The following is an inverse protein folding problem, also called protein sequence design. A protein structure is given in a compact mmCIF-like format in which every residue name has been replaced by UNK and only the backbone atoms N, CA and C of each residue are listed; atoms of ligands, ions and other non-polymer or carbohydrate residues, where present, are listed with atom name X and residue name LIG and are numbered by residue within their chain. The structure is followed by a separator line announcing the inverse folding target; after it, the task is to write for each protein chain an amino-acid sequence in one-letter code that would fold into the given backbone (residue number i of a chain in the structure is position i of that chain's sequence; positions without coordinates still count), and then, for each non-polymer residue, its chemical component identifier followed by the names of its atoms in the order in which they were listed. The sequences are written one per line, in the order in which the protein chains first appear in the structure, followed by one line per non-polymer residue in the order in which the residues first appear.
data_IF_213102278810
#
_entry.id   IF_213102278810
#
_cell.length_a   1.000
_cell.length_b   1.000
_cell.length_c   1.000
_cell.angle_alpha   90.00
_cell.angle_beta   90.00
_cell.angle_gamma   90.00
#
_symmetry.space_group_name_H-M   'P 1'
#
loop_
_entity.id
_entity.type
_entity.pdbx_description
1 polymer ?
#
# COMPACT_ATOMS: atom_id res chain seq x y z
N UNK A 1 -13.04 17.89 -4.18
CA UNK A 1 -14.30 18.07 -5.31
C UNK A 1 -13.78 16.76 -6.27
N UNK A 2 -15.07 16.19 -6.76
CA UNK A 2 -15.36 14.99 -7.67
C UNK A 2 -14.65 15.20 -9.05
N UNK A 3 -14.46 14.49 -10.28
CA UNK A 3 -14.33 14.61 -11.38
C UNK A 3 -14.11 13.20 -12.05
N UNK A 4 -14.68 12.71 -13.31
CA UNK A 4 -14.85 11.45 -14.25
C UNK A 4 -12.95 11.61 -14.18
N UNK A 5 -12.17 9.71 -13.62
CA UNK A 5 -11.43 9.94 -13.91
C UNK A 5 -10.81 9.27 -15.27
N UNK A 6 -11.23 8.49 -16.02
CA UNK A 6 -11.19 7.23 -16.57
C UNK A 6 -12.81 6.65 -17.26
N UNK A 7 -13.15 6.11 -18.31
CA UNK A 7 -13.40 4.90 -18.66
C UNK A 7 -12.53 3.58 -18.16
N UNK A 8 -13.15 2.18 -17.52
CA UNK A 8 -12.64 0.99 -17.83
C UNK A 8 -13.14 0.18 -19.04
N UNK A 9 -11.95 -0.39 -19.14
CA UNK A 9 -12.84 -1.48 -21.15
C UNK A 9 -13.84 -1.97 -20.48
N UNK A 10 -14.62 -2.26 -19.26
CA UNK A 10 -15.67 -2.95 -18.88
C UNK A 10 -16.83 -2.19 -19.08
N UNK A 11 -16.70 -0.56 -19.64
CA UNK A 11 -17.41 0.20 -19.75
C UNK A 11 -18.08 1.26 -18.46
N UNK A 12 -17.26 0.86 -17.15
CA UNK A 12 -17.71 1.66 -16.26
C UNK A 12 -16.61 2.56 -15.84
N UNK A 13 -17.17 3.43 -14.92
CA UNK A 13 -16.69 4.89 -14.99
C UNK A 13 -15.78 5.07 -13.63
N UNK A 14 -14.62 5.33 -13.48
CA UNK A 14 -13.65 5.53 -12.80
C UNK A 14 -13.92 7.34 -12.17
N UNK A 15 -14.04 7.02 -10.84
CA UNK A 15 -14.05 8.34 -10.60
C UNK A 15 -12.62 9.01 -9.69
N UNK A 16 -12.42 10.57 -9.90
CA UNK A 16 -11.16 11.34 -8.97
C UNK A 16 -11.53 11.92 -8.06
N UNK A 17 -11.25 12.04 -6.66
CA UNK A 17 -11.29 13.05 -5.94
C UNK A 17 -10.62 13.54 -5.39
N UNK A 18 -10.61 14.80 -5.18
CA UNK A 18 -9.48 15.80 -4.99
C UNK A 18 -9.84 16.30 -3.49
N UNK A 19 -8.86 16.75 -2.39
CA UNK A 19 -9.05 17.50 -1.43
C UNK A 19 -7.70 17.88 -1.02
N UNK A 20 -8.17 19.24 -0.63
CA UNK A 20 -6.99 19.99 0.28
C UNK A 20 -7.05 20.55 1.66
N UNK A 21 -5.97 20.26 1.84
CA UNK A 21 -5.75 21.48 2.88
C UNK A 21 -4.08 21.53 2.94
N UNK A 22 -3.99 22.82 4.31
CA UNK A 22 -2.20 22.79 4.82
C UNK A 22 -1.30 23.20 3.34
N UNK A 23 -1.85 23.22 2.20
CA UNK A 23 -1.09 23.56 1.29
C UNK A 23 -0.77 22.38 0.37
N UNK A 24 -1.67 21.39 1.07
CA UNK A 24 -1.10 20.01 0.31
C UNK A 24 -2.59 19.72 -0.35
N UNK A 25 -2.29 18.77 -1.72
CA UNK A 25 -3.68 18.54 -2.44
C UNK A 25 -3.25 16.73 -2.86
N UNK A 26 -4.32 16.02 -2.40
CA UNK A 26 -4.43 14.94 -2.57
C UNK A 26 -5.72 14.15 -3.26
N UNK A 27 -5.03 13.18 -4.22
CA UNK A 27 -6.11 12.90 -5.53
C UNK A 27 -6.57 11.29 -5.43
N UNK A 28 -7.60 11.06 -4.83
CA UNK A 28 -7.69 9.43 -4.95
C UNK A 28 -9.23 9.14 -5.54
N UNK A 29 -9.18 8.03 -6.70
CA UNK A 29 -9.69 7.10 -7.35
C UNK A 29 -10.51 6.41 -6.58
N UNK A 30 -11.96 6.28 -6.57
CA UNK A 30 -12.74 4.75 -6.38
C UNK A 30 -12.79 3.79 -6.63
N UNK A 31 -11.38 3.81 -7.79
CA UNK A 31 -10.59 2.25 -8.27
C UNK A 31 -9.92 1.70 -7.69
N UNK A 32 -9.76 0.70 -7.02
CA UNK A 32 -9.07 0.08 -5.68
C UNK A 32 -8.95 1.33 -4.33
N UNK A 33 -9.64 2.37 -4.24
CA UNK A 33 -9.28 3.71 -3.39
C UNK A 33 -8.05 4.11 -3.30
N UNK A 34 -7.62 4.15 -4.62
CA UNK A 34 -6.09 4.01 -4.72
C UNK A 34 -5.42 5.57 -4.07
N UNK A 35 -4.76 6.54 -3.59
CA UNK A 35 -3.24 7.47 -3.88
C UNK A 35 -3.55 7.93 -4.69
N UNK A 36 -3.79 8.45 -5.94
CA UNK A 36 -3.17 8.45 -7.59
C UNK A 36 -2.33 10.06 -7.16
N UNK A 37 -2.34 10.75 -6.71
CA UNK A 37 -1.60 11.81 -6.61
C UNK A 37 -1.61 12.90 -5.22
N UNK A 38 0.03 12.79 -4.74
CA UNK A 38 -0.04 13.46 -3.58
C UNK A 38 0.99 14.87 -3.79
N UNK A 39 0.37 16.33 -3.97
CA UNK A 39 1.37 17.17 -4.30
C UNK A 39 1.67 18.07 -2.91
N UNK A 40 3.07 18.19 -2.61
CA UNK A 40 3.51 19.02 -1.37
C UNK A 40 4.35 20.31 -1.95
N UNK A 41 4.25 21.27 -0.79
CA UNK A 41 5.64 21.96 -1.05
C UNK A 41 6.74 21.61 -0.60
N UNK A 42 7.69 21.71 -1.37
CA UNK A 42 9.57 21.84 -0.81
C UNK A 42 9.77 22.81 0.08
N UNK A 43 11.09 22.38 0.41
CA UNK A 43 11.53 23.38 1.56
C UNK A 43 11.52 25.12 0.48
N UNK A 44 11.72 25.26 -0.62
CA UNK A 44 11.74 26.44 -1.65
C UNK A 44 9.88 27.24 -1.54
N UNK A 45 8.80 26.10 -1.15
CA UNK A 45 7.92 26.33 -1.60
C UNK A 45 7.16 26.18 -3.28
N UNK A 46 8.00 25.42 -3.67
CA UNK A 46 7.61 24.59 -4.70
C UNK A 46 6.90 23.55 -4.57
N UNK A 47 5.73 22.92 -5.17
CA UNK A 47 4.63 22.01 -5.34
C UNK A 47 5.28 21.16 -5.97
N UNK A 48 5.25 20.00 -5.71
CA UNK A 48 5.40 18.84 -6.60
C UNK A 48 4.64 17.37 -6.18
N UNK A 49 4.14 16.70 -7.00
CA UNK A 49 3.92 15.06 -6.99
C UNK A 49 4.93 14.11 -6.74
N UNK A 50 4.62 14.13 -4.78
CA UNK A 50 5.98 13.39 -4.52
C UNK A 50 5.12 11.81 -4.99
N UNK A 51 3.90 10.91 -5.41
CA UNK A 51 2.95 9.65 -5.56
C UNK A 51 3.54 9.30 -6.84
N UNK A 52 4.10 8.13 -7.07
CA UNK A 52 3.91 7.56 -8.20
C UNK A 52 2.83 6.87 -8.65
N UNK A 53 2.15 7.26 -9.74
CA UNK A 53 0.64 6.98 -10.22
C UNK A 53 0.67 7.20 -11.92
N UNK A 54 -0.44 6.84 -12.51
CA UNK A 54 -0.89 6.51 -13.74
C UNK A 54 -2.18 7.82 -14.17
N UNK A 55 -2.23 7.98 -15.03
CA UNK A 55 -2.63 9.54 -15.78
C UNK A 55 -4.45 9.06 -16.07
N UNK A 56 -4.62 7.55 -16.01
CA UNK A 56 -6.08 7.05 -16.47
C UNK A 56 -6.09 5.57 -15.08
N UNK A 57 -7.52 5.42 -14.92
CA UNK A 57 -7.75 4.35 -14.54
C UNK A 57 -7.39 3.31 -14.85
N UNK A 58 -7.30 2.72 -16.16
CA UNK A 58 -7.48 1.60 -16.90
C UNK A 58 -5.49 1.14 -16.41
N UNK A 59 -4.69 1.96 -16.89
CA UNK A 59 -3.45 1.75 -16.26
C UNK A 59 -3.48 1.06 -15.55
N UNK A 60 -4.10 1.09 -13.78
CA UNK A 60 -4.00 0.30 -12.86
C UNK A 60 -4.45 -0.48 -12.70
N UNK A 61 -5.13 -1.34 -14.05
CA UNK A 61 -6.16 -2.20 -14.27
C UNK A 61 -4.84 -3.77 -14.89
N UNK A 62 -4.66 -2.87 -15.98
CA UNK A 62 -3.17 -2.74 -16.83
C UNK A 62 -2.07 -3.89 -16.40
N UNK A 63 -1.51 -3.05 -15.37
CA UNK A 63 -0.30 -2.95 -14.71
C UNK A 63 -0.36 -3.95 -12.91
N UNK A 64 0.92 -4.51 -12.77
CA UNK A 64 0.88 -4.96 -11.49
C UNK A 64 1.32 -4.72 -10.61
N UNK A 65 2.06 -3.38 -10.74
CA UNK A 65 2.73 -2.62 -9.92
C UNK A 65 1.84 -2.33 -8.54
N UNK A 66 0.86 -1.99 -8.14
CA UNK A 66 -0.30 -2.26 -7.10
C UNK A 66 0.13 -0.60 -6.72
N UNK A 67 0.01 0.51 -7.62
CA UNK A 67 0.74 1.95 -7.21
C UNK A 67 -0.40 2.78 -6.26
N UNK A 68 -0.08 2.94 -5.16
CA UNK A 68 -0.91 3.74 -4.49
C UNK A 68 -2.41 3.38 -3.54
N UNK A 69 -2.29 1.69 -4.17
CA UNK A 69 -4.03 1.15 -4.04
C UNK A 69 -3.63 0.71 -2.34
N UNK A 70 -4.99 0.22 -2.03
CA UNK A 70 -5.57 0.04 -0.46
C UNK A 70 -5.61 -1.75 -1.29
N UNK A 71 -4.86 -2.44 -0.54
CA UNK A 71 -4.86 -3.44 -0.45
C UNK A 71 -5.36 -4.45 0.44
N UNK A 72 -6.14 -5.80 0.34
CA UNK A 72 -6.76 -6.50 1.62
C UNK A 72 -7.76 -7.67 1.00
N UNK A 73 -8.34 -8.20 1.81
CA UNK A 73 -8.06 -8.67 3.21
C UNK A 73 -7.06 -8.25 3.48
N UNK A 74 -6.26 -9.61 3.19
CA UNK A 74 -4.74 -9.76 3.86
C UNK A 74 -3.47 -8.70 2.89
N UNK A 75 -2.68 -8.16 2.65
CA UNK A 75 -1.64 -7.79 2.37
C UNK A 75 -0.53 -8.65 2.18
N UNK A 76 0.50 -8.51 1.18
CA UNK A 76 1.56 -9.50 1.21
C UNK A 76 0.97 -10.66 0.52
N UNK A 77 2.01 -11.70 1.35
CA UNK A 77 1.58 -13.22 0.62
C UNK A 77 1.30 -14.02 1.85
N UNK A 78 0.58 -15.12 1.58
CA UNK A 78 0.16 -16.25 2.31
C UNK A 78 0.67 -17.91 1.67
N UNK A 79 1.53 -18.50 1.95
CA UNK A 79 1.94 -19.50 1.86
C UNK A 79 1.06 -20.37 1.69
N UNK A 80 1.49 -21.49 0.48
CA UNK A 80 0.58 -22.32 -0.30
C UNK A 80 -0.80 -21.58 0.00
N UNK A 81 -1.48 -20.30 -0.18
CA UNK A 81 -3.08 -19.79 -0.22
C UNK A 81 -3.64 -20.55 1.02
N UNK A 82 -3.19 -20.70 2.42
CA UNK A 82 -3.72 -21.30 3.42
C UNK A 82 -3.31 -21.01 4.63
N UNK A 83 -4.34 -20.99 5.57
CA UNK A 83 -3.93 -20.34 6.97
C UNK A 83 -5.36 -20.99 7.85
N UNK A 84 -4.58 -21.51 9.15
CA UNK A 84 -5.56 -21.71 9.86
C UNK A 84 -6.11 -20.45 10.76
N UNK A 85 -7.41 -20.98 11.10
CA UNK A 85 -8.91 -19.79 11.59
C UNK A 85 -9.49 -20.30 12.45
N UNK A 86 -9.82 -20.26 13.64
CA UNK A 86 -10.76 -21.08 14.44
C UNK A 86 -10.94 -22.40 14.62
N UNK A 87 -9.70 -23.03 14.76
CA UNK A 87 -9.45 -24.81 14.13
C UNK A 87 -9.65 -25.19 13.01
N UNK A 88 -9.39 -24.66 12.10
CA UNK A 88 -10.27 -24.69 10.55
C UNK A 88 -8.74 -24.50 9.40
N UNK A 89 -8.97 -25.18 8.67
CA UNK A 89 -7.96 -24.49 7.57
C UNK A 89 -8.64 -23.54 6.62
N UNK A 90 -8.45 -22.35 6.37
CA UNK A 90 -9.01 -21.72 5.12
C UNK A 90 -7.99 -21.60 3.84
N UNK A 91 -8.61 -21.86 2.89
CA UNK A 91 -8.04 -22.20 1.47
C UNK A 91 -8.46 -21.38 0.96
N UNK A 92 -7.87 -20.05 -0.12
CA UNK A 92 -7.74 -18.84 -0.51
C UNK A 92 -7.32 -19.34 -1.73
N UNK A 93 -7.74 -18.63 -3.06
CA UNK A 93 -7.54 -18.75 -4.41
C UNK A 93 -5.95 -18.57 -4.71
N UNK A 94 -5.27 -19.35 -5.14
CA UNK A 94 -4.10 -18.78 -5.67
C UNK A 94 -3.56 -18.14 -6.44
N UNK A 95 -2.92 -16.74 -6.55
CA UNK A 95 -2.27 -16.17 -7.69
C UNK A 95 -1.13 -15.86 -8.10
N UNK A 96 -0.50 -16.29 -7.20
CA UNK A 96 1.26 -16.22 -7.49
C UNK A 96 2.27 -17.64 -7.53
N UNK A 97 2.16 -18.49 -8.13
CA UNK A 97 2.25 -19.71 -7.61
C UNK A 97 1.37 -21.11 -7.18
N UNK A 98 2.14 -21.48 -5.85
CA UNK A 98 1.04 -21.77 -5.08
C UNK A 98 0.24 -20.57 -4.17
N UNK A 99 0.96 -19.44 -3.71
CA UNK A 99 0.24 -18.46 -3.03
C UNK A 99 -0.48 -17.66 -3.09
N UNK A 100 -1.23 -17.33 -2.40
CA UNK A 100 -1.77 -16.02 -1.83
C UNK A 100 -1.02 -14.76 -2.27
N UNK A 101 -0.95 -13.80 -3.25
CA UNK A 101 -0.31 -12.64 -2.89
C UNK A 101 -1.60 -11.71 -3.14
N UNK A 102 -1.90 -10.76 -2.25
CA UNK A 102 -3.39 -9.48 -2.02
C UNK A 102 -4.01 -10.14 -2.18
N UNK A 103 -4.50 -11.22 -1.80
CA UNK A 103 -5.92 -11.29 -1.47
C UNK A 103 -6.45 -12.12 -2.93
N UNK A 104 -5.59 -12.29 -3.77
CA UNK A 104 -6.07 -13.48 -4.61
C UNK A 104 -6.32 -12.62 -6.33
N UNK A 105 -6.63 -13.24 -7.32
CA UNK A 105 -6.71 -12.70 -8.41
C UNK A 105 -7.81 -11.29 -8.98
N UNK A 106 -8.84 -11.38 -7.58
CA UNK A 106 -9.31 -10.42 -8.15
C UNK A 106 -9.07 -9.11 -6.62
N UNK A 107 -8.50 -8.62 -6.25
CA UNK A 107 -7.90 -8.00 -5.38
C UNK A 107 -8.46 -6.57 -5.07
N UNK A 108 -8.52 -6.01 -4.02
CA UNK A 108 -9.11 -4.38 -3.55
C UNK A 108 -8.94 -3.44 -4.69
N UNK A 109 -7.64 -3.51 -5.10
CA UNK A 109 -7.30 -2.61 -6.04
C UNK A 109 -7.81 -2.29 -7.07
N UNK A 110 -8.27 -3.62 -7.91
CA UNK A 110 -9.03 -3.73 -9.42
C UNK A 110 -10.57 -3.41 -9.42
N UNK A 111 -11.30 -3.23 -8.25
CA UNK A 111 -12.60 -3.20 -7.64
C UNK A 111 -13.26 -1.30 -7.75
N UNK A 112 -13.59 -1.24 -7.87
CA UNK A 112 -15.02 0.08 -7.88
C UNK A 112 -15.86 0.27 -6.23
N UNK A 113 -14.52 1.25 -5.53
CA UNK A 113 -15.08 1.32 -3.86
C UNK A 113 -16.65 3.08 -4.41
N UNK A 114 -17.12 2.54 -3.29
CA UNK A 114 -18.37 3.28 -3.25
C UNK A 114 -18.15 4.37 -2.79
N UNK A 115 -18.54 6.01 -3.03
CA UNK A 115 -18.09 6.96 -2.39
C UNK A 115 -18.75 6.88 -0.84
N UNK A 116 -18.56 7.26 0.40
CA UNK A 116 -19.72 7.31 1.20
C UNK A 116 -19.26 8.80 1.75
N UNK A 117 -17.86 9.78 1.97
CA UNK A 117 -18.25 10.78 1.98
C UNK A 117 -17.19 11.44 1.24
N UNK A 118 -17.67 12.91 0.97
CA UNK A 118 -16.70 13.73 0.13
C UNK A 118 -16.36 15.11 1.00
N UNK A 119 -15.49 15.48 2.07
CA UNK A 119 -15.57 17.19 2.35
C UNK A 119 -13.99 17.74 1.48
N UNK A 120 -14.01 18.55 1.87
CA UNK A 120 -12.96 19.69 1.33
C UNK A 120 -11.65 18.88 1.46
N UNK A 121 -10.94 18.04 3.10
CA UNK A 121 -9.92 17.59 3.71
C UNK A 121 -9.93 16.50 3.56
N UNK A 122 -11.15 15.51 3.09
CA UNK A 122 -10.68 14.27 3.33
C UNK A 122 -12.26 13.63 2.06
N UNK A 123 -11.57 12.61 2.17
CA UNK A 123 -12.85 11.30 1.25
C UNK A 123 -12.60 9.83 1.61
N UNK A 124 -13.82 9.51 1.78
CA UNK A 124 -14.29 8.18 2.80
C UNK A 124 -14.72 7.25 1.62
N UNK A 125 -14.32 5.81 1.25
CA UNK A 125 -14.76 5.08 0.58
C UNK A 125 -14.62 3.78 0.86
N UNK A 126 -15.81 3.49 0.44
CA UNK A 126 -16.31 1.75 0.94
C UNK A 126 -16.40 0.89 0.13
N UNK A 127 -16.08 -0.58 0.72
CA UNK A 127 -16.18 -1.68 -0.01
C UNK A 127 -17.08 -2.76 0.95
N UNK A 128 -17.70 -3.48 0.24
CA UNK A 128 -18.58 -4.87 0.20
C UNK A 128 -17.80 -6.32 0.01
N UNK A 129 -16.97 -7.21 0.41
CA UNK A 129 -16.58 -8.08 0.77
C UNK A 129 -17.35 -9.07 0.80
N UNK A 130 -17.97 -10.13 0.28
CA UNK A 130 -18.95 -11.06 0.76
C UNK A 130 -18.19 -12.16 0.67
N UNK A 131 -18.78 -13.27 2.11
CA UNK A 131 -18.48 -14.60 2.57
C UNK A 131 -17.44 -15.30 1.69
N UNK A 132 -16.82 -15.91 1.86
CA UNK A 132 -16.06 -16.56 0.70
C UNK A 132 -15.30 -16.03 -0.45
N UNK A 133 -15.40 -14.44 -0.48
CA UNK A 133 -14.42 -13.59 -1.40
C UNK A 133 -12.99 -14.01 -1.38
N UNK A 134 -12.39 -14.47 -2.98
CA UNK A 134 -11.12 -15.11 -2.57
C UNK A 134 -10.74 -16.20 -1.56
N UNK A 135 -11.66 -16.69 -0.96
CA UNK A 135 -11.42 -17.86 0.10
C UNK A 135 -11.62 -17.31 1.43
N UNK A 136 -11.72 -16.15 1.73
CA UNK A 136 -11.91 -15.19 3.19
C UNK A 136 -13.37 -15.83 3.36
N UNK A 137 -13.25 -16.03 4.70
CA UNK A 137 -14.20 -16.15 5.70
C UNK A 137 -15.36 -14.77 6.20
N UNK A 138 -16.06 -14.95 6.11
CA UNK A 138 -17.15 -13.43 6.28
C UNK A 138 -17.71 -12.86 5.38
N UNK A 139 -18.60 -12.02 5.79
CA UNK A 139 -19.17 -10.96 5.02
C UNK A 139 -17.99 -9.73 5.26
N UNK A 140 -17.31 -8.92 4.67
CA UNK A 140 -16.89 -8.12 5.06
C UNK A 140 -16.97 -6.42 5.21
N UNK A 141 -17.24 -5.49 5.55
CA UNK A 141 -17.68 -4.44 5.29
C UNK A 141 -16.03 -3.17 5.48
N UNK A 142 -15.98 -2.36 4.43
CA UNK A 142 -14.49 -2.38 4.41
C UNK A 142 -14.79 -0.59 4.67
N UNK A 143 -14.00 0.39 5.07
CA UNK A 143 -14.11 1.48 4.93
C UNK A 143 -12.60 2.12 4.92
N UNK A 144 -12.11 2.98 3.78
CA UNK A 144 -10.90 3.86 3.49
C UNK A 144 -11.22 5.04 3.91
N UNK A 145 -10.32 6.16 4.89
CA UNK A 145 -10.71 7.35 4.80
C UNK A 145 -9.16 8.16 4.61
N UNK A 146 -9.38 8.73 3.54
CA UNK A 146 -7.92 10.03 3.15
C UNK A 146 -8.40 11.13 4.05
N UNK A 147 -7.15 11.77 4.93
CA UNK A 147 -7.36 12.52 5.26
C UNK A 147 -6.25 14.10 4.99
N UNK A 148 -6.38 15.21 5.13
CA UNK A 148 -5.01 15.86 4.99
C UNK A 148 -5.31 16.65 6.44
N UNK A 149 -4.49 16.93 7.36
CA UNK A 149 -4.55 17.89 8.15
C UNK A 149 -4.08 19.17 7.86
N UNK A 150 -4.02 20.16 8.74
CA UNK A 150 -3.79 21.64 8.60
C UNK A 150 -2.29 21.75 9.10
N UNK A 151 -1.54 20.56 9.36
CA UNK A 151 -0.22 20.71 9.70
C UNK A 151 0.76 20.28 8.26
N UNK A 152 0.07 19.48 7.69
CA UNK A 152 1.06 19.14 6.34
C UNK A 152 1.18 17.58 6.28
N UNK A 153 0.42 16.79 7.11
CA UNK A 153 -0.34 15.43 7.26
C UNK A 153 -0.70 14.64 6.14
N UNK A 154 -0.82 13.54 5.40
CA UNK A 154 -2.07 12.85 5.22
C UNK A 154 -1.93 11.65 5.96
N UNK A 155 -3.24 11.22 6.54
CA UNK A 155 -3.69 10.23 7.10
C UNK A 155 -4.35 9.22 6.17
N UNK A 156 -4.34 8.04 6.66
CA UNK A 156 -4.75 7.22 5.75
C UNK A 156 -5.32 6.02 6.62
N UNK A 157 -7.07 5.89 6.45
CA UNK A 157 -7.35 5.05 7.77
C UNK A 157 -8.73 4.50 7.42
N UNK A 158 -7.95 2.83 8.21
CA UNK A 158 -8.87 1.76 7.73
C UNK A 158 -9.62 1.50 8.71
N UNK A 159 -11.11 0.90 8.37
CA UNK A 159 -11.90 0.41 9.35
C UNK A 159 -13.04 -0.65 8.64
N UNK A 160 -12.50 -2.48 9.10
CA UNK A 160 -13.44 -2.84 8.93
C UNK A 160 -14.03 -4.29 9.97
N UNK A 161 -15.13 -4.19 9.63
CA UNK A 161 -15.81 -5.25 10.42
C UNK A 161 -16.53 -6.70 9.53
N UNK A 162 -16.40 -7.58 10.37
CA UNK A 162 -17.06 -8.93 9.82
C UNK A 162 -18.29 -9.85 10.88
N UNK A 163 -19.09 -10.13 9.89
CA UNK A 163 -19.86 -11.01 10.64
C UNK A 163 -19.67 -12.42 10.92
N UNK A 164 -18.32 -12.68 10.68
CA UNK A 164 -17.67 -13.78 11.05
C UNK A 164 -15.73 -13.50 11.87
N UNK A 165 -15.60 -14.28 12.14
CA UNK A 165 -14.23 -14.50 12.42
C UNK A 165 -13.23 -14.14 10.98
N UNK A 166 -12.21 -13.67 10.61
CA UNK A 166 -11.35 -13.51 9.64
C UNK A 166 -10.56 -12.96 9.99
N UNK A 167 -9.88 -12.66 8.93
CA UNK A 167 -8.57 -12.16 8.76
C UNK A 167 -8.40 -10.26 8.33
N UNK A 168 -7.81 -8.82 9.00
CA UNK A 168 -7.63 -7.84 8.55
C UNK A 168 -6.48 -7.70 8.48
N UNK A 169 -5.39 -7.55 7.45
CA UNK A 169 -4.17 -6.92 7.13
C UNK A 169 -3.98 -6.29 6.31
N UNK A 170 -4.51 -4.83 6.17
CA UNK A 170 -4.94 -3.94 5.65
C UNK A 170 -3.63 -3.11 4.97
N UNK A 171 -3.09 -2.87 3.81
CA UNK A 171 -2.29 -1.42 3.58
C UNK A 171 -2.52 -0.78 2.57
N UNK A 172 -1.74 0.43 2.29
CA UNK A 172 -1.48 1.37 1.04
C UNK A 172 -0.03 1.26 0.20
N UNK A 173 -0.52 1.12 -0.80
CA UNK A 173 0.86 0.19 -2.05
C UNK A 173 1.58 1.53 -2.19
N UNK A 174 1.29 2.71 -2.16
CA UNK A 174 2.28 3.84 -2.66
C UNK A 174 3.27 3.78 -2.28
N UNK A 175 4.04 4.54 -3.90
CA UNK A 175 5.68 4.32 -3.85
C UNK A 175 5.57 6.48 -4.05
N UNK A 176 6.47 6.68 -2.65
CA UNK A 176 6.79 7.83 -2.90
C UNK A 176 8.46 8.14 -3.28
N UNK A 177 8.55 9.11 -4.00
CA UNK A 177 9.52 10.14 -4.47
C UNK A 177 9.58 11.42 -4.20
N UNK A 178 10.34 11.87 -3.19
CA UNK A 178 9.96 12.97 -2.38
C UNK A 178 10.90 14.17 -3.49
N UNK A 179 11.91 13.46 -4.36
CA UNK A 179 12.28 14.45 -5.91
C UNK A 179 11.41 15.03 -6.74
N UNK A 180 9.94 14.51 -6.47
CA UNK A 180 9.04 14.38 -7.54
C UNK A 180 9.04 13.24 -8.45
N UNK A 181 7.84 13.00 -8.77
CA UNK A 181 7.63 12.05 -9.68
C UNK A 181 8.22 11.69 -11.31
N UNK A 182 8.76 12.97 -11.38
CA UNK A 182 9.22 13.38 -13.11
C UNK A 182 10.95 13.63 -12.86
N UNK A 183 11.24 12.92 -11.15
CA UNK A 183 12.68 12.61 -11.16
C UNK A 183 12.83 11.30 -10.64
N UNK A 184 13.01 10.28 -11.41
CA UNK A 184 13.05 8.91 -11.16
C UNK A 184 14.11 8.43 -10.95
N UNK A 185 15.02 9.00 -11.54
CA UNK A 185 16.93 8.74 -11.09
C UNK A 185 16.88 9.74 -9.56
N UNK A 186 16.43 9.71 -9.13
CA UNK A 186 16.54 10.33 -7.61
C UNK A 186 15.80 9.70 -6.32
N UNK A 187 15.13 8.98 -6.69
CA UNK A 187 14.47 7.84 -5.82
C UNK A 187 15.33 7.04 -4.79
N UNK A 188 16.43 6.26 -5.32
CA UNK A 188 16.94 5.83 -4.38
C UNK A 188 17.81 6.51 -3.85
N UNK A 189 18.21 8.23 -3.75
CA UNK A 189 19.11 9.02 -3.28
C UNK A 189 18.37 9.72 -2.18
N UNK A 190 16.90 9.37 -2.10
CA UNK A 190 16.40 9.69 -0.82
C UNK A 190 17.27 9.16 0.59
N UNK A 191 17.05 9.78 1.84
CA UNK A 191 17.97 9.61 2.84
C UNK A 191 16.49 8.93 3.70
N UNK A 192 16.64 8.00 3.80
CA UNK A 192 15.57 7.35 5.44
C UNK A 192 16.48 6.92 6.55
N UNK A 193 15.37 7.23 7.29
CA UNK A 193 15.83 6.87 8.76
C UNK A 193 14.54 6.08 9.32
N UNK A 194 15.02 4.93 10.27
CA UNK A 194 13.62 4.21 10.37
C UNK A 194 14.00 3.87 12.15
N UNK A 195 13.24 3.19 13.22
CA UNK A 195 13.72 2.80 14.35
C UNK A 195 13.31 1.90 14.52
N UNK A 196 13.74 0.85 13.51
CA UNK A 196 13.60 -0.50 13.74
C UNK A 196 14.95 -0.84 13.93
N UNK A 197 14.05 -2.18 15.16
CA UNK A 197 15.63 -2.86 15.26
C UNK A 197 15.70 -4.47 14.92
N UNK A 198 14.53 -4.74 13.79
CA UNK A 198 15.13 -6.15 13.54
C UNK A 198 14.12 -6.17 12.39
N UNK A 199 13.88 -6.83 11.29
CA UNK A 199 13.62 -6.95 10.27
C UNK A 199 13.08 -8.42 9.99
N UNK A 200 11.97 -8.87 8.96
CA UNK A 200 12.10 -10.02 8.93
C UNK A 200 12.33 -10.50 7.12
N UNK A 201 13.26 -11.51 7.19
CA UNK A 201 13.62 -12.04 5.94
C UNK A 201 12.99 -12.89 5.30
N UNK A 202 12.83 -12.78 4.11
CA UNK A 202 11.85 -13.38 3.04
C UNK A 202 12.73 -14.43 2.16
N UNK A 203 12.16 -15.91 1.86
CA UNK A 203 12.57 -16.98 1.30
C UNK A 203 12.81 -16.63 0.23
N UNK A 204 12.87 -17.81 -0.93
CA UNK A 204 13.08 -17.66 -2.31
C UNK A 204 12.17 -17.83 -3.44
N UNK A 205 11.17 -17.38 -1.99
CA UNK A 205 8.99 -17.44 -2.49
C UNK A 205 8.66 -16.05 -2.56
N UNK A 206 9.62 -14.86 -1.57
CA UNK A 206 9.15 -13.77 -1.03
C UNK A 206 8.35 -14.10 -0.28
N UNK A 207 8.04 -15.65 1.05
CA UNK A 207 7.56 -15.59 1.28
C UNK A 207 8.12 -15.46 3.02
N UNK A 208 7.55 -14.36 4.09
CA UNK A 208 8.29 -13.89 5.51
C UNK A 208 8.60 -15.03 6.07
N UNK A 209 9.76 -15.16 6.53
CA UNK A 209 10.43 -16.86 7.34
C UNK A 209 9.29 -16.46 8.81
N UNK A 210 9.02 -15.34 9.12
CA UNK A 210 8.75 -15.44 10.78
C UNK A 210 9.91 -14.85 11.22
N UNK A 211 10.65 -14.79 11.08
CA UNK A 211 12.50 -14.69 11.97
C UNK A 211 12.49 -13.27 11.84
N UNK A 212 12.64 -12.77 13.20
CA UNK A 212 12.73 -11.43 13.36
C UNK A 212 14.95 -11.50 13.62
N UNK A 213 15.01 -11.00 12.25
CA UNK A 213 16.82 -10.91 12.36
C UNK A 213 17.26 -9.05 12.38
N UNK A 214 18.47 -8.78 13.80
CA UNK A 214 18.47 -7.80 13.91
C UNK A 214 19.44 -6.95 12.77
N UNK A 215 18.81 -5.90 12.32
CA UNK A 215 19.79 -4.79 11.36
C UNK A 215 20.95 -4.68 11.57
N UNK A 216 21.01 -4.24 12.97
CA UNK A 216 22.46 -3.86 13.47
C UNK A 216 23.94 -4.50 12.49
N UNK A 217 24.31 -3.55 12.31
CA UNK A 217 25.81 -3.97 11.54
C UNK A 217 25.35 -4.86 9.89
N UNK A 218 24.41 -4.74 9.79
CA UNK A 218 24.00 -5.10 8.13
C UNK A 218 23.38 -4.15 7.31
N UNK A 219 23.15 -4.05 5.99
CA UNK A 219 22.58 -2.84 4.88
C UNK A 219 21.37 -2.89 5.24
N UNK A 220 20.94 -3.71 6.18
CA UNK A 220 19.03 -3.24 6.46
C UNK A 220 18.82 -2.00 7.60
N UNK A 221 20.14 -1.34 8.18
CA UNK A 221 20.51 -0.76 9.47
C UNK A 221 19.82 0.72 8.80
N UNK A 222 18.85 1.46 9.03
CA UNK A 222 18.57 2.66 9.00
C UNK A 222 18.00 3.13 10.36
N UNK A 223 18.75 3.07 11.51
CA UNK A 223 18.24 3.30 12.67
C UNK A 223 19.57 5.14 12.49
N UNK A 224 20.23 5.03 11.56
CA UNK A 224 21.00 6.67 11.48
C UNK A 224 20.36 6.58 10.02
N UNK A 225 20.56 8.06 9.58
CA UNK A 225 19.78 8.24 8.64
C UNK A 225 21.17 8.19 7.42
N UNK A 226 20.27 7.46 6.00
CA UNK A 226 21.10 7.20 5.17
C UNK A 226 20.28 7.14 3.67
N UNK A 227 21.75 7.21 2.67
CA UNK A 227 21.03 7.22 1.47
C UNK A 227 20.54 5.88 1.25
N UNK A 228 19.25 5.21 0.51
CA UNK A 228 18.99 4.08 0.27
C UNK A 228 19.90 3.29 -0.47
N UNK A 229 20.32 4.32 -1.81
CA UNK A 229 21.28 3.42 -2.61
C UNK A 229 22.59 3.32 -1.87
N UNK A 230 22.95 3.53 -0.70
CA UNK A 230 24.03 3.47 0.37
C UNK A 230 24.95 1.94 0.05
N UNK A 231 23.42 1.12 0.30
CA UNK A 231 23.93 -0.15 0.48
C UNK A 231 22.78 -1.40 -0.32
N UNK A 232 22.32 -0.44 -1.41
CA UNK A 232 21.75 -1.25 -2.44
C UNK A 232 22.58 -2.82 -2.90
N UNK A 233 23.40 -2.38 -3.37
CA UNK A 233 24.11 -3.24 -4.22
C UNK A 233 25.34 -4.48 -3.41
N UNK A 234 25.17 -3.63 -1.75
CA UNK A 234 26.07 -4.77 -1.30
C UNK A 234 25.53 -6.44 -1.14
N UNK A 235 26.50 -6.86 -0.75
CA UNK A 235 26.68 -8.52 -0.94
C UNK A 235 25.98 -8.92 0.21
N UNK A 236 24.74 -9.21 0.00
CA UNK A 236 23.88 -9.44 1.10
C UNK A 236 22.77 -10.44 0.72
N UNK A 237 22.68 -11.36 1.36
CA UNK A 237 21.60 -12.62 1.11
C UNK A 237 20.01 -11.88 0.58
N UNK A 238 19.67 -11.34 1.84
CA UNK A 238 17.78 -10.76 1.44
C UNK A 238 17.95 -9.78 0.46
N UNK A 239 19.20 -9.16 -0.04
CA UNK A 239 19.18 -7.69 -1.10
C UNK A 239 18.82 -8.46 -1.84
N UNK A 240 19.89 -9.47 -2.29
CA UNK A 240 19.97 -10.56 -3.03
C UNK A 240 18.25 -11.09 -3.84
N UNK A 241 18.14 -11.64 -2.67
CA UNK A 241 16.68 -12.61 -3.01
C UNK A 241 15.69 -11.57 -4.00
N UNK A 242 15.46 -10.32 -2.67
CA UNK A 242 14.32 -9.70 -3.19
C UNK A 242 14.88 -8.09 -4.17
N UNK A 243 15.87 -8.25 -5.08
CA UNK A 243 16.45 -7.56 -6.25
C UNK A 243 16.64 -6.04 -4.96
N UNK A 244 16.97 -5.73 -3.89
CA UNK A 244 16.66 -4.65 -3.30
C UNK A 244 16.02 -5.03 -1.68
N UNK A 245 15.30 -3.51 -1.23
CA UNK A 245 14.69 -3.35 0.23
C UNK A 245 13.55 -3.52 -0.12
N UNK A 246 13.00 -4.95 0.38
CA UNK A 246 11.34 -5.11 -0.21
C UNK A 246 11.03 -6.34 1.17
N UNK A 247 11.50 -5.78 2.02
CA UNK A 247 11.34 -6.35 3.45
C UNK A 247 10.26 -5.73 4.58
N UNK A 248 9.67 -6.74 5.62
CA UNK A 248 9.25 -6.03 6.49
C UNK A 248 9.96 -5.60 8.14
N UNK A 249 10.29 -4.44 8.73
CA UNK A 249 10.73 -3.99 9.48
C UNK A 249 10.13 -3.77 10.31
N UNK A 250 10.34 -4.22 11.93
CA UNK A 250 9.95 -4.02 13.21
C UNK A 250 10.03 -2.54 13.51
N UNK A 251 8.79 -1.47 13.08
CA UNK A 251 9.35 0.03 13.98
C UNK A 251 8.58 -0.19 15.42
N UNK A 252 9.58 0.35 16.18
CA UNK A 252 8.90 0.70 17.54
C UNK A 252 8.64 1.97 17.51
N UNK A 253 7.02 2.17 17.34
CA UNK A 253 6.45 3.45 17.74
C UNK A 253 6.05 3.90 19.30
N UNK A 254 7.07 5.19 19.98
CA UNK A 254 6.63 5.14 21.32
C UNK A 254 4.83 5.77 21.20
N UNK A 255 4.26 5.21 21.35
CA UNK A 255 3.14 6.07 21.35
C UNK A 255 3.15 7.20 22.30
N UNK A 256 2.50 8.34 21.69
CA UNK A 256 2.46 9.56 21.76
C UNK A 256 1.35 9.96 22.40
#
# INVERSE_FOLDING_TARGET
MEKKFSNLHSGEEACLYTIQNGGLTAKITNLGATLVQLWVPDASGQVQDVVLGYDNAQAYVDNDGFLGATLGRNANRIAGSRFPLDGKICVLTPNEGENNLHSGPHPYNVRLWTLANLEQDSVTLTLESPDGDQGFPGTAHIRVTYRLDGEGGLHICYEGRSDRETVFNMTNHSYFNLAGQEHPEKAVHQVLSMPARHFCPDDAQNIPTGEECPVADTPMDFRVPKPISQDLDADYEPLHLQGGYDHNFEVFCNPC
#
